data_IF_853649244567
#
_entry.id   IF_853649244567
#
_cell.length_a   1.000
_cell.length_b   1.000
_cell.length_c   1.000
_cell.angle_alpha   90.00
_cell.angle_beta   90.00
_cell.angle_gamma   90.00
#
_symmetry.space_group_name_H-M   'P 1'
#
loop_
_entity.id
_entity.type
_entity.pdbx_description
1 polymer ?
#
# COMPACT_ATOMS: atom_id res chain seq x y z
N UNK A 1 13.70 23.93 -15.79
CA UNK A 1 13.89 23.33 -14.72
C UNK A 1 12.46 22.37 -15.31
N UNK A 2 12.68 21.44 -15.48
CA UNK A 2 10.94 20.52 -15.92
C UNK A 2 10.36 19.82 -14.55
N UNK A 3 9.63 20.90 -14.10
CA UNK A 3 8.80 20.47 -12.99
C UNK A 3 7.36 19.45 -13.87
N UNK A 4 8.06 17.92 -13.29
CA UNK A 4 7.33 17.06 -13.51
C UNK A 4 5.83 16.59 -12.56
N UNK A 5 4.88 16.99 -12.99
CA UNK A 5 3.57 17.35 -12.24
C UNK A 5 2.84 15.92 -12.54
N UNK A 6 3.94 15.23 -11.41
CA UNK A 6 3.29 13.31 -11.29
C UNK A 6 2.23 13.23 -11.65
N UNK A 7 1.49 12.87 -12.32
CA UNK A 7 -0.18 12.41 -12.77
C UNK A 7 -0.48 11.84 -11.13
N UNK A 8 -1.29 12.30 -10.24
CA UNK A 8 -1.75 11.37 -9.40
C UNK A 8 -2.58 10.30 -9.36
N UNK A 9 -2.14 9.29 -9.47
CA UNK A 9 -2.68 7.77 -9.46
C UNK A 9 -3.08 7.29 -8.06
N UNK A 10 -4.59 7.35 -8.46
CA UNK A 10 -5.59 6.86 -7.51
C UNK A 10 -5.12 5.12 -7.36
N UNK A 11 -5.04 4.92 -6.01
CA UNK A 11 -4.90 3.73 -5.66
C UNK A 11 -5.68 2.74 -5.18
N UNK A 12 -6.25 1.92 -5.73
CA UNK A 12 -7.32 1.28 -5.36
C UNK A 12 -7.35 -0.11 -3.63
N UNK A 13 -8.31 0.44 -2.81
CA UNK A 13 -8.13 -0.23 -1.57
C UNK A 13 -7.36 -1.63 -1.49
N UNK A 14 -7.06 -2.40 -2.54
CA UNK A 14 -6.78 -3.59 -2.37
C UNK A 14 -5.11 -3.39 -2.82
N UNK A 15 -4.97 -2.81 -3.64
CA UNK A 15 -3.36 -2.01 -3.71
C UNK A 15 -2.95 -1.62 -2.71
N UNK A 16 -3.47 -0.72 -2.62
CA UNK A 16 -2.80 -0.22 -0.85
C UNK A 16 -2.56 -1.49 0.14
N UNK A 17 -3.42 -2.04 0.03
CA UNK A 17 -3.09 -3.42 1.29
C UNK A 17 -1.85 -4.25 0.56
N UNK A 18 -1.62 -4.71 -0.92
CA UNK A 18 -0.65 -5.09 -0.86
C UNK A 18 0.44 -4.17 -0.84
N UNK A 19 0.62 -3.06 -0.67
CA UNK A 19 1.82 -2.30 -0.04
C UNK A 19 2.20 -2.67 0.99
N UNK A 20 0.91 -2.25 1.74
CA UNK A 20 1.49 -2.74 3.24
C UNK A 20 1.89 -3.70 4.01
N UNK A 21 1.27 -4.88 3.46
CA UNK A 21 1.82 -6.27 3.41
C UNK A 21 3.32 -6.36 2.72
N UNK A 22 3.45 -6.04 1.73
CA UNK A 22 4.98 -5.98 1.17
C UNK A 22 5.80 -5.21 1.80
N UNK A 23 4.92 -4.43 3.23
CA UNK A 23 6.00 -3.54 4.16
C UNK A 23 6.26 -4.25 5.22
N UNK A 24 5.68 -5.35 5.40
CA UNK A 24 6.06 -6.24 6.75
C UNK A 24 6.90 -7.00 6.25
N UNK A 25 7.28 -7.01 5.50
CA UNK A 25 8.74 -8.28 4.92
C UNK A 25 9.82 -7.02 3.81
N UNK A 26 9.38 -6.25 3.33
CA UNK A 26 10.68 -5.37 2.33
C UNK A 26 10.69 -4.32 2.89
N UNK A 27 11.58 -3.24 2.30
CA UNK A 27 12.30 -1.85 2.71
C UNK A 27 11.41 -1.44 1.52
N UNK A 28 10.86 -0.11 2.33
CA UNK A 28 9.89 0.77 1.25
C UNK A 28 10.40 0.89 -0.06
N UNK A 29 11.64 0.93 -0.10
CA UNK A 29 12.35 1.75 -1.49
C UNK A 29 12.18 0.31 -2.37
N UNK A 30 12.01 -0.92 -2.25
CA UNK A 30 11.66 -2.00 -2.88
C UNK A 30 10.32 -2.38 -2.92
N UNK A 31 9.20 -2.22 -2.29
CA UNK A 31 7.77 -1.96 -2.64
C UNK A 31 7.51 -0.71 -3.63
N UNK A 32 8.32 0.04 -3.18
CA UNK A 32 8.45 1.23 -4.32
C UNK A 32 8.72 0.97 -5.74
N UNK A 33 9.51 0.29 -5.56
CA UNK A 33 9.92 -0.27 -7.37
C UNK A 33 8.40 -1.64 -7.85
N UNK A 34 8.49 -2.22 -7.07
CA UNK A 34 7.39 -3.71 -7.27
C UNK A 34 6.21 -2.77 -7.53
N UNK A 35 5.77 -1.66 -6.96
CA UNK A 35 4.36 -1.37 -7.27
C UNK A 35 4.51 -0.23 -8.41
N UNK A 36 5.78 0.44 -8.99
CA UNK A 36 6.28 1.34 -9.88
C UNK A 36 5.51 2.54 -9.07
N UNK A 37 5.91 2.80 -7.98
CA UNK A 37 4.79 4.06 -7.34
C UNK A 37 6.58 4.96 -6.53
N UNK A 38 5.81 5.85 -6.52
CA UNK A 38 6.58 6.82 -5.62
C UNK A 38 7.36 7.11 -4.19
N UNK A 39 8.44 6.58 -3.62
CA UNK A 39 8.56 6.56 -2.19
C UNK A 39 7.73 7.19 -1.36
N UNK A 40 7.69 8.33 -1.22
CA UNK A 40 6.62 9.25 -1.22
C UNK A 40 5.07 8.60 -0.58
N UNK A 41 4.80 8.00 -1.22
CA UNK A 41 3.80 7.67 -2.05
C UNK A 41 3.36 6.04 -0.85
N UNK A 42 4.28 5.27 -1.04
CA UNK A 42 4.46 4.29 -0.03
C UNK A 42 4.81 4.72 1.68
N UNK A 43 5.57 5.77 1.87
CA UNK A 43 5.97 6.30 2.76
C UNK A 43 4.10 7.04 3.85
N UNK A 44 3.53 7.23 2.68
CA UNK A 44 2.48 7.70 2.99
C UNK A 44 0.91 6.96 3.61
N UNK A 45 1.24 5.87 2.48
CA UNK A 45 0.23 4.48 2.76
C UNK A 45 0.41 4.20 4.25
N UNK A 46 2.05 3.60 4.50
CA UNK A 46 2.12 3.43 5.84
C UNK A 46 1.77 4.35 7.30
N UNK A 47 1.96 5.73 7.02
CA UNK A 47 1.82 6.79 7.87
C UNK A 47 0.12 6.54 8.00
N UNK A 48 -0.65 6.73 6.62
CA UNK A 48 -2.04 6.65 7.58
C UNK A 48 -2.65 5.26 7.83
N UNK A 49 -1.94 4.33 7.91
CA UNK A 49 -2.53 2.89 8.64
C UNK A 49 -2.33 3.28 9.95
N UNK A 50 -0.66 4.00 10.22
CA UNK A 50 -0.35 4.30 11.80
C UNK A 50 -1.15 5.34 12.63
N UNK A 51 -1.83 6.16 11.40
CA UNK A 51 -2.44 7.18 12.06
C UNK A 51 -4.26 7.03 12.40
N UNK A 52 -4.93 6.25 11.33
CA UNK A 52 -6.24 5.99 11.10
C UNK A 52 -6.11 4.76 12.68
N UNK A 53 -5.66 3.99 12.99
CA UNK A 53 -5.05 3.45 14.03
C UNK A 53 -6.19 2.08 13.56
N UNK A 54 -6.60 2.06 12.11
CA UNK A 54 -7.46 1.12 11.61
C UNK A 54 -6.77 0.40 10.44
N UNK A 55 -6.53 -1.22 10.99
CA UNK A 55 -5.65 -2.36 9.85
C UNK A 55 -6.92 -2.11 8.87
N UNK A 56 -6.39 -2.34 7.65
CA UNK A 56 -7.57 -1.67 6.23
C UNK A 56 -7.76 -3.80 6.21
N UNK A 57 -7.54 -4.93 6.85
CA UNK A 57 -7.65 -6.08 7.35
C UNK A 57 -9.32 -5.95 8.03
N UNK A 58 -9.45 -4.78 8.97
CA UNK A 58 -10.35 -4.93 9.70
C UNK A 58 -11.24 -4.01 8.88
N UNK A 59 -10.93 -2.98 7.90
CA UNK A 59 -12.21 -2.55 6.56
C UNK A 59 -12.91 -3.35 6.17
N UNK A 60 -11.99 -4.25 5.53
CA UNK A 60 -12.85 -5.49 4.55
C UNK A 60 -13.38 -6.36 5.68
N UNK A 61 -13.50 -6.81 6.67
CA UNK A 61 -14.29 -8.07 7.37
C UNK A 61 -13.27 -9.00 6.56
N UNK A 62 -12.45 -9.27 6.06
CA UNK A 62 -11.79 -10.47 5.42
C UNK A 62 -10.95 -10.66 6.12
N UNK A 63 -10.49 -12.00 7.03
CA UNK A 63 -9.49 -12.44 7.44
C UNK A 63 -8.65 -12.84 5.97
N UNK A 64 -7.56 -12.40 5.68
CA UNK A 64 -6.53 -12.41 4.48
C UNK A 64 -6.44 -13.54 3.73
N UNK A 65 -6.73 -14.83 4.82
CA UNK A 65 -6.37 -16.05 4.93
C UNK A 65 -7.50 -16.61 4.11
N UNK A 66 -8.78 -16.24 4.10
CA UNK A 66 -10.12 -17.13 3.64
C UNK A 66 -9.95 -16.62 2.37
N UNK A 67 -9.55 -15.36 1.89
CA UNK A 67 -9.46 -14.84 0.22
C UNK A 67 -8.22 -15.99 -0.23
N UNK A 68 -7.07 -16.20 0.49
CA UNK A 68 -5.97 -17.01 -0.29
C UNK A 68 -5.90 -18.44 -0.67
N UNK A 69 -7.02 -19.21 0.38
CA UNK A 69 -7.09 -20.24 0.35
C UNK A 69 -8.63 -21.21 -0.92
N UNK A 70 -8.47 -20.05 -1.51
CA UNK A 70 -9.73 -20.55 -2.98
C UNK A 70 -9.26 -20.30 -4.65
N UNK A 71 -7.46 -20.40 -3.95
CA UNK A 71 -7.19 -20.52 -5.74
C UNK A 71 -6.06 -21.90 -5.81
#
# INVERSE_FOLDING_TARGET
>A
MASTSGKRCTLSIEQKLEILEALKSKKPDDVAKDFNIGYFTVKNIRQNEDEAGISYESILGVSHKDALMHL
#
